data_IF_319006281005
#
_entry.id   IF_319006281005
#
_cell.length_a   1.000
_cell.length_b   1.000
_cell.length_c   1.000
_cell.angle_alpha   90.00
_cell.angle_beta   90.00
_cell.angle_gamma   90.00
#
_symmetry.space_group_name_H-M   'P 1'
#
loop_
_entity.id
_entity.type
_entity.pdbx_description
1 polymer ?
#
# COMPACT_ATOMS: atom_id res chain seq x y z
N UNK A 1 -4.63 -19.33 -2.55
CA UNK A 1 -5.36 -18.48 -2.83
C UNK A 1 -4.70 -17.77 -1.33
N UNK A 2 -4.85 -16.46 -1.58
CA UNK A 2 -4.92 -15.15 -0.61
C UNK A 2 -3.20 -15.65 0.04
N UNK A 3 -1.80 -15.01 -0.63
CA UNK A 3 -0.86 -15.18 -0.22
C UNK A 3 -0.50 -13.36 -0.18
N UNK A 4 -1.11 -12.38 -0.21
CA UNK A 4 -0.50 -11.19 -0.39
C UNK A 4 -0.29 -10.54 1.40
N UNK A 5 0.37 -11.23 1.65
CA UNK A 5 0.91 -10.46 3.23
C UNK A 5 1.83 -9.03 3.54
N UNK A 6 1.71 -8.86 4.36
CA UNK A 6 2.55 -7.84 4.63
C UNK A 6 3.88 -7.28 4.02
N UNK A 7 4.74 -7.67 3.33
CA UNK A 7 5.77 -7.75 2.39
C UNK A 7 5.70 -7.37 1.46
N UNK A 8 4.34 -7.08 0.60
CA UNK A 8 4.69 -6.14 -0.48
C UNK A 8 4.38 -4.80 0.15
N UNK A 9 3.31 -4.71 1.09
CA UNK A 9 3.54 -3.38 1.73
C UNK A 9 4.96 -2.57 2.72
N UNK A 10 5.45 -3.69 2.93
CA UNK A 10 7.32 -3.44 3.63
C UNK A 10 8.00 -3.21 2.34
N UNK A 11 7.99 -3.23 1.53
CA UNK A 11 8.66 -3.07 0.30
C UNK A 11 8.61 -1.51 -0.30
N UNK A 12 7.28 -1.36 -0.25
CA UNK A 12 6.24 0.56 -0.93
C UNK A 12 6.87 1.37 0.05
N UNK A 13 6.77 0.71 1.67
CA UNK A 13 7.14 1.77 2.37
C UNK A 13 8.85 1.98 2.65
N UNK A 14 9.38 0.89 2.33
CA UNK A 14 11.06 1.23 2.30
C UNK A 14 11.57 1.85 1.03
N UNK A 15 10.40 1.81 0.28
CA UNK A 15 10.56 2.98 -1.12
C UNK A 15 11.44 1.77 -2.02
N UNK A 16 11.57 0.75 -1.87
CA UNK A 16 12.27 -0.07 -2.87
C UNK A 16 10.78 -0.97 -3.71
N UNK A 17 11.42 -1.05 -4.76
CA UNK A 17 10.78 -2.32 -6.01
C UNK A 17 10.61 -3.62 -5.85
N UNK A 18 9.23 -4.38 -5.30
CA UNK A 18 9.06 -5.30 -5.16
C UNK A 18 9.20 -6.24 -5.71
N UNK A 19 9.95 -7.38 -5.87
CA UNK A 19 9.60 -8.68 -6.64
C UNK A 19 8.95 -10.08 -5.70
N UNK A 20 8.12 -10.24 -6.88
CA UNK A 20 7.05 -11.00 -6.23
C UNK A 20 6.88 -12.10 -6.77
N UNK A 21 6.69 -13.39 -6.06
CA UNK A 21 6.55 -14.32 -6.15
C UNK A 21 5.75 -15.13 -5.70
N UNK A 22 4.47 -15.68 -6.19
CA UNK A 22 3.39 -15.75 -5.61
C UNK A 22 1.76 -15.81 -6.02
N UNK A 23 0.80 -15.46 -5.11
CA UNK A 23 -0.78 -15.79 -5.63
C UNK A 23 -1.10 -14.09 -6.84
N UNK A 24 -1.95 -14.88 -7.57
CA UNK A 24 -1.87 -13.79 -9.19
C UNK A 24 -2.70 -12.28 -8.69
N UNK A 25 -3.39 -12.93 -7.49
CA UNK A 25 -4.43 -11.40 -6.92
C UNK A 25 -3.33 -10.80 -6.36
N UNK A 26 -2.22 -10.56 -5.96
CA UNK A 26 -1.34 -9.81 -5.62
C UNK A 26 -1.42 -8.19 -6.42
N UNK A 27 -1.36 -8.74 -8.03
CA UNK A 27 -1.98 -7.57 -8.81
C UNK A 27 -2.63 -6.35 -8.34
N UNK A 28 -3.71 -7.11 -8.06
CA UNK A 28 -4.85 -5.99 -7.73
C UNK A 28 -4.29 -4.92 -6.73
N UNK A 29 -3.75 -5.42 -5.76
CA UNK A 29 -3.16 -4.68 -4.45
C UNK A 29 -2.42 -3.53 -5.18
N UNK A 30 -1.56 -3.85 -6.58
CA UNK A 30 -0.38 -2.57 -6.94
C UNK A 30 -1.01 -1.09 -6.82
N UNK A 31 -0.17 0.20 -7.00
CA UNK A 31 -1.10 1.28 -7.29
C UNK A 31 -0.55 1.84 -8.60
N UNK A 32 0.17 0.83 -9.44
CA UNK A 32 0.19 0.87 -10.37
C UNK A 32 0.82 -0.63 -10.73
N UNK A 33 0.31 -1.50 -12.29
CA UNK A 33 0.77 -2.43 -13.01
C UNK A 33 2.70 -2.52 -12.59
N UNK A 34 2.89 -1.50 -13.22
CA UNK A 34 4.84 -1.12 -12.92
C UNK A 34 5.07 -0.78 -11.71
N UNK A 35 4.77 -0.95 -10.98
CA UNK A 35 5.25 -0.82 -9.22
C UNK A 35 5.34 -2.07 -8.77
N UNK A 36 5.57 -3.24 -9.41
CA UNK A 36 6.30 -4.14 -8.85
C UNK A 36 6.94 -5.22 -10.18
N UNK A 37 7.91 -6.31 -9.86
CA UNK A 37 8.08 -7.33 -10.76
C UNK A 37 7.72 -8.73 -10.06
N UNK A 38 6.77 -9.63 -11.19
CA UNK A 38 7.00 -10.69 -11.15
C UNK A 38 7.75 -11.63 -11.78
N UNK A 39 8.13 -12.97 -10.56
CA UNK A 39 8.71 -13.67 -11.36
C UNK A 39 8.30 -14.73 -12.26
N UNK A 40 6.67 -14.67 -12.44
CA UNK A 40 5.61 -15.35 -13.68
C UNK A 40 5.62 -14.69 -14.63
N UNK A 41 6.50 -13.67 -14.95
CA UNK A 41 6.39 -12.46 -16.11
C UNK A 41 7.36 -13.11 -17.05
N UNK A 42 8.15 -14.08 -16.46
CA UNK A 42 9.48 -14.52 -16.83
C UNK A 42 9.50 -15.50 -17.50
N UNK A 43 10.14 -15.91 -18.75
CA UNK A 43 10.26 -17.61 -18.88
C UNK A 43 10.91 -18.52 -17.88
N UNK A 44 12.25 -17.87 -17.47
CA UNK A 44 12.65 -18.83 -16.53
C UNK A 44 13.71 -17.39 -15.73
N UNK A 45 14.59 -17.95 -14.24
CA UNK A 45 15.09 -17.26 -13.53
C UNK A 45 16.58 -16.93 -14.14
N UNK A 46 16.65 -17.33 -15.50
CA UNK A 46 18.01 -16.23 -16.12
C UNK A 46 17.15 -15.28 -16.96
N UNK A 47 16.20 -15.53 -17.31
CA UNK A 47 15.58 -14.19 -17.84
C UNK A 47 15.28 -12.84 -16.68
N UNK A 48 14.61 -13.33 -15.98
CA UNK A 48 14.91 -12.30 -14.53
C UNK A 48 16.02 -12.04 -14.14
N UNK A 49 16.86 -12.71 -14.05
CA UNK A 49 18.30 -12.11 -13.61
C UNK A 49 19.02 -11.11 -14.90
N UNK A 50 19.09 -11.66 -15.77
CA UNK A 50 19.49 -10.50 -17.17
C UNK A 50 18.69 -9.29 -17.02
N UNK A 51 17.28 -9.32 -16.64
CA UNK A 51 16.42 -8.02 -16.68
C UNK A 51 16.94 -7.06 -15.52
N UNK A 52 16.75 -7.72 -13.96
CA UNK A 52 17.57 -7.05 -13.14
C UNK A 52 18.96 -6.60 -13.23
N UNK A 53 20.31 -7.22 -13.67
CA UNK A 53 20.79 -6.85 -14.26
C UNK A 53 20.67 -5.35 -15.02
N UNK A 54 20.34 -5.23 -16.38
CA UNK A 54 19.81 -4.12 -16.91
C UNK A 54 19.38 -3.20 -15.81
N UNK A 55 17.68 -3.18 -15.38
CA UNK A 55 17.54 -2.14 -14.28
C UNK A 55 18.36 -1.01 -13.51
N UNK A 56 19.90 -2.48 -12.96
CA UNK A 56 20.71 -2.18 -12.42
C UNK A 56 21.52 -1.04 -12.83
N UNK A 57 21.76 -1.14 -14.05
CA UNK A 57 22.42 -0.13 -15.32
C UNK A 57 21.58 0.36 -16.27
N UNK A 58 20.67 0.62 -15.63
CA UNK A 58 19.24 1.92 -16.35
C UNK A 58 18.53 2.24 -15.54
N UNK A 59 19.57 3.38 -14.79
CA UNK A 59 18.37 4.23 -13.73
C UNK A 59 17.04 4.81 -14.13
N UNK A 60 16.98 5.38 -15.40
CA UNK A 60 15.53 5.59 -15.79
C UNK A 60 14.44 4.34 -16.09
N UNK A 61 14.81 3.30 -16.90
CA UNK A 61 14.16 1.93 -16.51
C UNK A 61 13.59 1.76 -14.58
N UNK A 62 15.04 1.94 -13.85
CA UNK A 62 14.29 1.82 -12.72
C UNK A 62 13.32 2.35 -12.24
N UNK A 63 13.63 3.98 -12.53
CA UNK A 63 12.92 4.65 -11.93
C UNK A 63 11.35 5.49 -12.64
N UNK A 64 11.20 4.17 -14.02
CA UNK A 64 9.69 3.71 -14.03
C UNK A 64 8.85 3.26 -13.09
N UNK A 65 9.71 2.25 -12.33
CA UNK A 65 8.70 1.35 -11.28
C UNK A 65 8.32 2.29 -10.04
N UNK A 66 8.93 3.61 -10.16
CA UNK A 66 8.57 4.95 -9.41
C UNK A 66 7.32 5.70 -9.28
N UNK A 67 7.20 5.48 -10.78
CA UNK A 67 6.17 7.04 -11.03
C UNK A 67 5.29 6.64 -10.45
N UNK A 68 4.51 5.78 -10.26
CA UNK A 68 3.12 5.89 -9.20
C UNK A 68 3.07 6.68 -7.94
N UNK A 69 3.98 7.17 -7.30
CA UNK A 69 4.73 7.94 -6.16
C UNK A 69 3.66 9.07 -6.62
N UNK A 70 4.06 9.80 -7.82
CA UNK A 70 3.82 11.18 -8.43
C UNK A 70 2.48 11.07 -8.61
N UNK A 71 1.84 9.94 -9.13
CA UNK A 71 0.52 9.93 -9.77
C UNK A 71 -0.70 9.95 -8.99
N UNK A 72 -2.16 10.19 -9.21
CA UNK A 72 -3.39 10.77 -8.72
C UNK A 72 -3.36 8.68 -8.42
N UNK A 73 -3.69 8.04 -7.03
CA UNK A 73 -4.16 6.60 -6.56
C UNK A 73 -5.24 6.68 -6.76
N UNK A 74 -5.56 5.17 -7.56
CA UNK A 74 -6.82 4.80 -6.98
C UNK A 74 -7.10 4.55 -5.57
N UNK A 75 -8.66 4.79 -5.37
CA UNK A 75 -9.13 5.29 -4.16
C UNK A 75 -9.24 3.51 -3.14
N UNK A 76 -9.08 2.22 -3.88
CA UNK A 76 -9.31 1.37 -3.45
C UNK A 76 -7.59 1.08 -2.50
N UNK A 77 -6.51 1.37 -3.62
CA UNK A 77 -4.87 1.63 -2.52
C UNK A 77 -4.57 2.35 -1.83
N UNK A 78 -5.66 3.66 -2.12
CA UNK A 78 -5.40 4.44 -0.45
C UNK A 78 -5.79 4.11 0.30
N UNK A 79 -7.10 3.77 0.30
CA UNK A 79 -7.46 2.90 1.32
C UNK A 79 -7.10 1.85 2.22
N UNK A 80 -6.65 0.66 1.19
CA UNK A 80 -5.57 0.13 1.75
C UNK A 80 -4.27 0.03 2.46
N UNK A 81 -3.37 1.06 1.64
CA UNK A 81 -2.48 1.27 1.96
C UNK A 81 -2.67 2.38 3.58
N UNK A 82 -3.87 3.41 3.45
CA UNK A 82 -4.20 3.80 5.03
C UNK A 82 -4.43 3.06 6.01
N UNK A 83 -4.83 1.75 5.85
CA UNK A 83 -5.27 0.98 6.53
C UNK A 83 -4.08 -0.49 6.99
N UNK A 84 -3.02 -0.28 6.42
CA UNK A 84 -2.13 -0.96 6.66
C UNK A 84 -1.24 -0.99 7.62
N UNK A 85 -0.90 -1.90 8.69
CA UNK A 85 -0.31 -2.33 9.84
C UNK A 85 0.60 -0.91 10.39
N UNK A 86 1.59 -0.57 9.51
CA UNK A 86 2.04 0.48 9.67
C UNK A 86 1.65 2.01 10.65
N UNK A 87 -0.13 2.05 9.74
CA UNK A 87 -0.88 3.45 10.55
C UNK A 87 -2.04 2.66 11.74
N UNK A 88 -1.64 1.66 12.07
CA UNK A 88 -2.51 1.32 13.42
C UNK A 88 -2.83 1.88 14.22
N UNK A 89 -1.82 2.10 14.94
CA UNK A 89 -1.44 3.14 15.90
C UNK A 89 -2.02 4.11 15.99
N UNK A 90 -1.80 4.93 15.09
CA UNK A 90 -2.20 6.68 14.35
C UNK A 90 -3.54 6.12 14.32
N UNK A 91 -4.25 5.31 13.48
CA UNK A 91 -5.77 5.06 13.26
C UNK A 91 -6.42 4.84 14.20
N UNK A 92 -6.04 3.83 15.09
CA UNK A 92 -6.97 3.48 16.40
C UNK A 92 -6.68 4.72 17.48
N UNK A 93 -6.00 5.24 17.34
CA UNK A 93 -5.84 6.78 17.94
C UNK A 93 -6.65 8.18 17.95
N UNK A 94 -6.85 8.29 16.22
CA UNK A 94 -7.47 8.97 15.84
C UNK A 94 -9.12 8.71 15.74
N UNK A 95 -9.74 7.21 15.97
CA UNK A 95 -11.03 7.11 15.84
C UNK A 95 -11.01 6.85 17.03
N UNK A 96 -10.45 6.60 18.51
CA UNK A 96 -11.00 7.12 19.69
C UNK A 96 -10.96 8.10 19.81
N UNK A 97 -9.86 9.49 19.51
CA UNK A 97 -10.31 10.67 19.79
C UNK A 97 -11.53 11.55 19.60
N UNK A 98 -12.27 10.68 17.88
CA UNK A 98 -13.43 11.29 16.97
C UNK A 98 -14.44 10.59 17.73
N UNK A 99 -14.49 9.29 18.70
CA UNK A 99 -14.90 9.01 19.38
C UNK A 99 -15.79 9.70 20.80
N UNK A 100 -14.95 10.18 21.46
CA UNK A 100 -14.65 11.34 22.50
C UNK A 100 -15.34 12.25 22.23
N UNK A 101 -15.09 13.08 21.24
CA UNK A 101 -15.80 13.97 20.94
C UNK A 101 -17.07 13.93 20.55
N UNK A 102 -17.55 12.64 19.66
CA UNK A 102 -18.62 12.38 19.70
C UNK A 102 -19.39 12.04 21.02
N UNK A 103 -19.04 11.86 22.07
CA UNK A 103 -19.81 11.48 23.40
C UNK A 103 -19.94 13.01 23.99
N UNK A 104 -19.08 13.36 23.73
CA UNK A 104 -19.10 14.69 24.33
C UNK A 104 -20.19 15.70 24.26
N UNK A 105 -19.94 15.72 22.69
CA UNK A 105 -21.40 16.51 21.90
C UNK A 105 -22.89 16.08 21.92
N UNK A 106 -22.87 14.36 22.24
CA UNK A 106 -24.41 13.86 22.55
C UNK A 106 -24.65 14.20 24.20
N UNK A 107 -24.28 13.95 24.99
CA UNK A 107 -24.04 14.79 25.96
C UNK A 107 -24.39 16.07 26.91
N UNK A 108 -23.80 16.83 25.71
CA UNK A 108 -24.30 18.56 25.94
C UNK A 108 -25.04 18.54 24.88
N UNK A 109 -25.52 17.64 23.70
CA UNK A 109 -27.02 18.01 23.41
C UNK A 109 -28.32 17.20 24.10
N UNK A 110 -27.81 16.44 24.91
CA UNK A 110 -29.14 15.84 25.77
C UNK A 110 -29.37 16.56 27.08
N UNK A 111 -28.44 17.38 27.84
CA UNK A 111 -28.37 18.62 29.06
C UNK A 111 -29.17 19.70 28.15
N UNK A 112 -28.88 20.04 27.04
CA UNK A 112 -29.72 20.82 26.40
C UNK A 112 -30.87 20.95 25.90
N UNK A 113 -31.50 19.56 26.10
CA UNK A 113 -32.73 19.56 25.30
C UNK A 113 -33.96 19.37 26.74
N UNK A 114 -33.33 19.02 27.85
CA UNK A 114 -33.74 18.88 29.31
C UNK A 114 -34.25 20.17 30.18
N UNK A 115 -34.09 21.59 29.29
CA UNK A 115 -34.07 22.67 30.10
C UNK A 115 -35.33 23.21 29.47
#
# INVERSE_FOLDING_TARGET
EDYSTEKLWDAFNLGVVPIIWGAPNTRSYLPDPKSAIFIEDFKDAKALADYLKYLVKNETAYLEYHKWRTMKLHDEFEKKSYMSMYNVECNACREVARLRILEEYNNTKYDNTDR
#
